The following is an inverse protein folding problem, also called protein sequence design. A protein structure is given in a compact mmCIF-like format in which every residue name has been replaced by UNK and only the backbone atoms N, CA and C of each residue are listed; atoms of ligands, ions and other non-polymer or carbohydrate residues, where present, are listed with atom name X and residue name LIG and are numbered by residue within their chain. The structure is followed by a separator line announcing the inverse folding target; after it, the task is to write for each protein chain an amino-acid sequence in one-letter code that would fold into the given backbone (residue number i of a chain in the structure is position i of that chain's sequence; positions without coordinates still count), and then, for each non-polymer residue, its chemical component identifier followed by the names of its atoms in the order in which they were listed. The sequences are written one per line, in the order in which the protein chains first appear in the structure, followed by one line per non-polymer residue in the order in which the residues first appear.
data_IF_077278186569
#
_entry.id   IF_077278186569
#
_cell.length_a   1.000
_cell.length_b   1.000
_cell.length_c   1.000
_cell.angle_alpha   90.00
_cell.angle_beta   90.00
_cell.angle_gamma   90.00
#
_symmetry.space_group_name_H-M   'P 1'
#
loop_
_entity.id
_entity.type
_entity.pdbx_description
1 polymer ?
#
# COMPACT_ATOMS: atom_id res chain seq x y z
N UNK A 1 39.84 -15.58 -12.11
CA UNK A 1 38.65 -15.74 -12.86
C UNK A 1 37.71 -15.51 -11.98
N UNK A 2 36.47 -14.65 -12.20
CA UNK A 2 35.57 -14.19 -11.61
C UNK A 2 34.26 -14.42 -12.19
N UNK A 3 33.20 -15.24 -11.78
CA UNK A 3 32.12 -15.50 -12.19
C UNK A 3 30.45 -14.60 -11.60
N UNK A 4 30.30 -14.12 -12.71
CA UNK A 4 29.51 -13.06 -13.33
C UNK A 4 28.46 -14.16 -12.82
N UNK A 5 27.37 -14.38 -12.07
CA UNK A 5 26.57 -14.87 -12.17
C UNK A 5 25.19 -13.68 -12.64
N UNK A 6 24.35 -14.28 -13.94
CA UNK A 6 23.37 -13.52 -14.17
C UNK A 6 22.05 -13.94 -13.40
N UNK A 7 21.05 -13.21 -13.16
CA UNK A 7 19.88 -13.38 -11.72
C UNK A 7 19.12 -13.85 -12.64
N UNK A 8 18.63 -15.36 -12.93
CA UNK A 8 17.36 -15.87 -13.07
C UNK A 8 16.65 -15.71 -12.54
N UNK A 9 15.39 -15.86 -12.41
CA UNK A 9 14.12 -15.54 -11.99
C UNK A 9 13.35 -16.86 -10.97
N UNK A 10 14.22 -16.65 -9.68
CA UNK A 10 13.76 -18.05 -9.09
C UNK A 10 12.15 -17.85 -9.26
N UNK A 11 11.56 -19.58 -9.44
CA UNK A 11 10.30 -20.00 -9.74
C UNK A 11 10.30 -20.34 -7.64
N UNK A 12 8.56 -19.97 -6.92
CA UNK A 12 8.68 -19.94 -5.69
C UNK A 12 9.04 -22.02 -5.58
N UNK A 13 8.64 -22.36 -6.38
CA UNK A 13 9.27 -24.36 -6.04
C UNK A 13 10.59 -23.93 -6.07
N UNK A 14 11.56 -23.69 -6.68
CA UNK A 14 12.87 -23.49 -6.10
C UNK A 14 13.76 -22.94 -5.41
N UNK A 15 12.73 -21.54 -4.92
CA UNK A 15 13.14 -21.16 -3.86
C UNK A 15 12.64 -22.03 -2.40
N UNK A 16 11.45 -22.69 -2.67
CA UNK A 16 10.83 -23.72 -1.43
C UNK A 16 12.48 -25.00 -0.87
N UNK A 17 12.85 -25.38 -2.41
CA UNK A 17 13.73 -26.12 -2.28
C UNK A 17 15.46 -26.24 -2.06
N UNK A 18 15.14 -25.09 -2.22
CA UNK A 18 16.57 -24.46 -2.14
C UNK A 18 16.51 -23.95 -0.46
N UNK A 19 15.16 -23.39 0.31
CA UNK A 19 15.35 -23.37 1.99
C UNK A 19 14.93 -24.89 2.76
N UNK A 20 14.25 -25.48 2.09
CA UNK A 20 14.04 -26.59 2.66
C UNK A 20 15.72 -27.30 2.72
N UNK A 21 16.31 -27.44 1.81
CA UNK A 21 17.82 -28.20 1.79
C UNK A 21 18.46 -27.47 2.43
N UNK A 22 18.60 -26.19 2.46
CA UNK A 22 19.75 -25.31 4.04
C UNK A 22 19.25 -25.48 5.05
N UNK A 23 18.09 -25.92 5.56
CA UNK A 23 17.21 -26.17 6.85
C UNK A 23 17.80 -27.40 7.25
N UNK A 24 17.54 -28.46 6.07
CA UNK A 24 18.24 -29.94 6.38
C UNK A 24 19.78 -29.86 7.09
N UNK A 25 20.37 -29.38 5.95
CA UNK A 25 21.71 -29.39 6.45
C UNK A 25 22.18 -28.43 7.70
N UNK A 26 21.82 -27.64 7.96
CA UNK A 26 21.42 -26.46 9.28
C UNK A 26 21.55 -27.06 10.53
N UNK A 27 20.34 -28.02 10.90
CA UNK A 27 19.17 -28.09 11.90
C UNK A 27 19.35 -29.82 11.88
N UNK A 28 19.82 -30.44 11.08
CA UNK A 28 19.96 -32.43 10.87
C UNK A 28 18.35 -32.67 11.21
N UNK A 29 17.61 -32.55 10.42
CA UNK A 29 16.21 -32.92 10.73
C UNK A 29 16.64 -34.00 9.31
N UNK A 30 15.78 -35.39 10.15
CA UNK A 30 15.43 -36.18 9.35
C UNK A 30 14.71 -36.00 8.30
N UNK A 31 14.93 -36.39 6.93
CA UNK A 31 14.88 -36.12 5.90
C UNK A 31 13.28 -36.77 5.14
N UNK A 32 12.53 -37.81 6.35
CA UNK A 32 11.53 -38.50 6.19
C UNK A 32 10.23 -37.46 6.52
N UNK A 33 10.64 -36.28 7.19
CA UNK A 33 9.69 -35.45 8.45
C UNK A 33 8.96 -34.44 7.25
N UNK A 34 8.89 -34.35 5.87
CA UNK A 34 7.93 -33.29 4.64
C UNK A 34 7.46 -34.08 3.60
N UNK A 35 6.43 -34.10 3.42
CA UNK A 35 5.52 -35.00 2.48
C UNK A 35 6.16 -34.61 1.26
N UNK A 36 6.28 -35.40 0.03
CA UNK A 36 6.50 -35.02 -1.05
C UNK A 36 5.32 -34.79 -2.17
N UNK A 37 5.94 -33.33 -2.07
CA UNK A 37 4.48 -32.60 -3.04
C UNK A 37 4.46 -33.39 -4.63
N UNK A 38 3.87 -34.00 -5.10
CA UNK A 38 3.39 -34.53 -6.62
C UNK A 38 3.14 -33.68 -7.34
N UNK A 39 4.13 -33.10 -8.40
CA UNK A 39 4.27 -32.50 -9.22
C UNK A 39 3.15 -32.36 -10.52
N UNK A 40 2.04 -33.24 -10.63
CA UNK A 40 1.38 -33.25 -11.71
C UNK A 40 -0.13 -32.72 -11.64
N UNK A 41 -0.82 -31.70 -10.65
CA UNK A 41 -1.98 -31.40 -10.45
C UNK A 41 -1.89 -29.64 -9.84
N UNK A 42 -2.84 -28.82 -9.93
CA UNK A 42 -2.79 -27.19 -9.15
C UNK A 42 -2.72 -27.80 -7.77
N UNK A 43 -2.36 -28.24 -6.91
CA UNK A 43 -2.14 -28.21 -5.97
C UNK A 43 -3.04 -26.70 -5.08
N UNK A 44 -3.79 -26.98 -4.50
CA UNK A 44 -4.60 -26.13 -3.30
C UNK A 44 -3.89 -25.71 -2.18
N UNK A 45 -3.08 -24.98 -2.38
CA UNK A 45 -1.63 -24.74 -1.65
C UNK A 45 -1.55 -23.81 -0.23
N UNK A 46 -3.59 -23.97 -0.07
CA UNK A 46 -4.06 -24.18 1.64
C UNK A 46 -4.04 -24.69 2.41
N UNK A 47 -3.73 -25.66 1.90
CA UNK A 47 -3.88 -27.15 3.58
C UNK A 47 -2.52 -27.48 4.23
N UNK A 48 -1.21 -28.33 3.10
CA UNK A 48 -0.12 -28.50 3.28
C UNK A 48 1.02 -27.30 3.46
N UNK A 49 0.55 -26.54 3.14
CA UNK A 49 1.72 -24.74 3.74
C UNK A 49 1.34 -24.48 5.06
N UNK A 50 -0.26 -24.88 5.33
CA UNK A 50 -1.02 -24.62 6.65
C UNK A 50 -0.10 -25.43 7.78
N UNK A 51 0.31 -26.81 7.53
CA UNK A 51 0.56 -27.81 8.27
C UNK A 51 2.47 -27.69 8.89
N UNK A 52 2.82 -27.35 7.95
CA UNK A 52 4.74 -27.22 8.09
C UNK A 52 5.00 -25.69 8.45
N UNK A 53 3.72 -24.16 8.48
CA UNK A 53 4.42 -23.46 9.01
C UNK A 53 3.83 -23.72 10.68
N UNK A 54 3.32 -24.70 11.26
CA UNK A 54 2.48 -24.81 12.39
C UNK A 54 3.73 -25.51 13.26
N UNK A 55 4.77 -26.23 12.57
CA UNK A 55 5.85 -27.03 12.91
C UNK A 55 7.43 -26.01 13.47
N UNK A 56 7.54 -24.95 12.63
CA UNK A 56 8.79 -24.58 12.97
C UNK A 56 8.70 -22.95 12.79
N UNK A 57 8.81 -22.15 14.07
CA UNK A 57 8.46 -20.52 14.43
C UNK A 57 9.63 -19.97 13.55
N UNK A 58 11.19 -20.89 13.51
CA UNK A 58 12.28 -20.20 12.78
C UNK A 58 12.51 -19.87 11.07
N UNK A 59 11.42 -20.63 10.67
CA UNK A 59 11.15 -21.28 9.30
C UNK A 59 11.00 -19.67 8.47
N UNK A 60 9.55 -18.92 9.67
CA UNK A 60 9.17 -17.46 9.39
C UNK A 60 10.16 -16.29 9.43
N UNK A 61 11.08 -16.56 10.38
CA UNK A 61 12.10 -15.31 10.87
C UNK A 61 13.15 -15.02 9.43
N UNK A 62 13.91 -16.48 9.13
CA UNK A 62 14.62 -16.71 7.75
C UNK A 62 13.89 -16.42 6.80
N UNK A 63 12.55 -16.70 6.64
CA UNK A 63 11.62 -16.00 5.17
C UNK A 63 11.77 -14.53 5.43
N UNK A 64 11.71 -14.00 6.27
CA UNK A 64 11.69 -12.47 6.39
C UNK A 64 12.71 -11.92 6.38
N UNK A 65 13.82 -12.47 7.39
CA UNK A 65 15.40 -12.00 6.91
C UNK A 65 15.88 -11.92 5.06
N UNK A 66 15.31 -13.01 4.28
CA UNK A 66 15.44 -13.21 2.99
C UNK A 66 14.89 -11.70 2.21
N UNK A 67 13.49 -11.84 2.61
CA UNK A 67 12.92 -10.65 2.27
C UNK A 67 13.53 -9.55 2.31
N UNK A 68 13.96 -8.85 3.70
CA UNK A 68 14.66 -8.04 4.22
C UNK A 68 15.96 -7.56 3.24
N UNK A 69 16.57 -9.05 2.67
CA UNK A 69 18.15 -8.75 1.94
C UNK A 69 17.81 -8.26 0.44
N UNK A 70 16.86 -9.02 -0.11
CA UNK A 70 16.15 -8.72 -1.23
C UNK A 70 15.05 -8.70 -1.70
N UNK A 71 15.10 -7.07 -1.53
CA UNK A 71 13.63 -6.68 -1.91
C UNK A 71 13.35 -6.87 -3.32
N UNK A 72 13.83 -7.05 -4.41
CA UNK A 72 14.12 -7.10 -5.71
C UNK A 72 13.72 -8.85 -6.35
N UNK A 73 13.80 -9.74 -5.33
CA UNK A 73 13.64 -10.87 -6.01
C UNK A 73 12.14 -12.35 -5.46
N UNK A 74 11.49 -11.58 -4.53
CA UNK A 74 10.41 -11.65 -4.35
C UNK A 74 9.16 -10.78 -4.53
N UNK A 75 8.36 -11.17 -4.88
CA UNK A 75 6.85 -10.38 -5.44
C UNK A 75 6.51 -9.70 -4.04
N UNK A 76 6.24 -9.06 -3.32
CA UNK A 76 6.04 -8.69 -2.02
C UNK A 76 4.37 -8.84 -1.84
N UNK A 77 3.97 -8.38 -2.52
CA UNK A 77 2.17 -9.51 -2.31
C UNK A 77 1.83 -10.69 -2.47
N UNK A 78 3.37 -11.79 -2.31
CA UNK A 78 2.80 -12.90 -1.58
C UNK A 78 3.08 -13.57 0.08
N UNK A 79 4.17 -12.75 0.16
CA UNK A 79 4.85 -12.19 1.33
C UNK A 79 3.68 -11.86 2.30
N UNK A 80 3.44 -10.54 2.22
CA UNK A 80 2.10 -9.78 2.84
C UNK A 80 1.06 -10.43 3.38
N UNK A 81 0.24 -11.31 1.90
CA UNK A 81 -0.76 -11.75 2.11
C UNK A 81 -0.73 -12.84 2.61
N UNK A 82 0.27 -13.90 3.09
CA UNK A 82 0.80 -14.92 4.08
C UNK A 82 1.37 -14.49 5.19
N UNK A 83 1.93 -13.97 5.65
CA UNK A 83 1.48 -12.87 6.72
C UNK A 83 0.77 -12.29 7.44
N UNK A 84 -0.48 -11.80 6.84
CA UNK A 84 -1.36 -11.68 7.43
C UNK A 84 -2.77 -12.60 7.72
N UNK A 85 -2.54 -13.36 6.37
CA UNK A 85 -3.61 -15.03 7.04
C UNK A 85 -2.67 -15.88 7.86
N UNK A 86 -1.72 -15.64 8.20
CA UNK A 86 -0.80 -16.50 9.38
C UNK A 86 -1.04 -15.84 10.47
N UNK A 87 -1.12 -14.21 10.53
CA UNK A 87 -1.32 -13.78 11.71
C UNK A 87 -2.41 -13.81 12.29
N UNK A 88 -3.78 -13.52 11.33
CA UNK A 88 -4.97 -13.89 12.03
C UNK A 88 -5.15 -15.41 12.21
N UNK A 89 -4.58 -16.32 11.60
CA UNK A 89 -4.74 -17.51 12.25
C UNK A 89 -4.53 -17.96 13.03
N UNK A 90 -3.01 -17.57 13.88
CA UNK A 90 -2.75 -17.00 14.93
C UNK A 90 -3.27 -15.92 16.06
N UNK A 91 -3.54 -15.41 15.84
CA UNK A 91 -4.40 -14.75 17.10
C UNK A 91 -5.55 -15.38 17.77
N UNK A 92 -6.05 -16.36 16.70
CA UNK A 92 -7.47 -17.16 16.99
C UNK A 92 -6.80 -18.22 17.98
N UNK A 93 -5.43 -18.30 18.03
CA UNK A 93 -4.61 -19.87 18.83
C UNK A 93 -4.30 -19.06 20.50
N UNK A 94 -4.69 -17.98 20.56
CA UNK A 94 -4.40 -17.36 21.94
C UNK A 94 -2.21 -17.82 22.17
N UNK A 95 -1.57 -17.94 21.57
CA UNK A 95 -0.43 -17.97 21.43
C UNK A 95 0.90 -17.17 21.54
N UNK A 96 0.75 -16.93 23.11
CA UNK A 96 1.96 -15.96 23.92
C UNK A 96 3.49 -15.78 23.11
N UNK A 97 3.73 -16.19 21.92
CA UNK A 97 4.78 -16.39 21.20
C UNK A 97 5.47 -14.66 21.27
N UNK A 98 6.76 -14.33 22.12
CA UNK A 98 7.54 -13.45 22.27
C UNK A 98 7.94 -12.75 21.07
N UNK A 99 8.61 -13.32 20.39
CA UNK A 99 9.05 -12.96 19.54
C UNK A 99 7.98 -12.31 17.84
N UNK A 100 6.80 -13.54 18.14
CA UNK A 100 5.66 -13.31 17.05
C UNK A 100 5.09 -11.83 17.43
N UNK A 101 4.96 -11.55 18.68
CA UNK A 101 4.47 -10.39 19.06
C UNK A 101 5.30 -8.83 18.97
N UNK A 102 6.43 -9.44 19.07
CA UNK A 102 7.85 -8.28 18.76
C UNK A 102 7.81 -8.30 16.72
N UNK A 103 7.58 -9.24 16.26
CA UNK A 103 7.76 -8.72 14.70
C UNK A 103 6.31 -8.31 14.13
N UNK A 104 5.41 -8.47 14.42
CA UNK A 104 4.11 -7.85 14.31
C UNK A 104 4.06 -6.22 15.01
N UNK A 105 4.69 -5.82 16.50
CA UNK A 105 4.88 -4.54 16.66
C UNK A 105 6.22 -3.90 15.66
N UNK A 106 7.07 -4.48 15.32
CA UNK A 106 8.24 -3.98 14.92
C UNK A 106 7.63 -3.63 13.47
N UNK A 107 6.92 -4.14 12.72
CA UNK A 107 6.25 -3.84 11.36
C UNK A 107 5.22 -2.81 11.50
N UNK A 108 4.14 -3.09 12.64
CA UNK A 108 3.79 -1.66 12.78
C UNK A 108 4.34 -0.62 13.34
N UNK A 109 5.34 -0.91 13.80
CA UNK A 109 6.55 0.47 14.19
C UNK A 109 7.18 0.84 12.93
N UNK A 110 7.41 0.21 12.23
CA UNK A 110 7.90 0.79 10.96
C UNK A 110 7.25 1.34 9.77
N UNK A 111 5.65 1.28 9.69
CA UNK A 111 5.10 1.64 8.65
C UNK A 111 5.32 1.20 7.62
N UNK A 112 4.24 1.71 6.58
CA UNK A 112 3.99 0.95 4.64
C UNK A 112 5.53 1.59 4.37
N UNK A 113 6.54 1.00 3.26
CA UNK A 113 7.44 1.31 2.45
C UNK A 113 6.47 1.34 1.49
N UNK A 114 5.81 1.54 1.11
CA UNK A 114 4.99 1.63 -0.21
C UNK A 114 3.89 2.60 0.34
N UNK A 115 3.72 3.58 -0.04
CA UNK A 115 2.46 4.23 -0.02
C UNK A 115 1.80 4.82 -1.27
N UNK A 116 0.56 4.29 -1.90
CA UNK A 116 -0.15 5.23 -3.09
C UNK A 116 -1.29 5.27 -2.84
N UNK A 117 -2.20 6.20 -3.41
CA UNK A 117 -3.76 6.10 -3.58
C UNK A 117 -3.99 6.38 -5.21
N UNK A 118 -5.02 6.67 -5.56
CA UNK A 118 -5.35 7.07 -6.73
C UNK A 118 -7.33 6.73 -5.91
N UNK A 119 -7.86 8.32 -6.40
CA UNK A 119 -9.29 8.27 -6.21
C UNK A 119 -9.82 9.00 -7.23
N UNK A 120 -11.53 9.11 -7.73
CA UNK A 120 -11.90 9.34 -8.62
C UNK A 120 -12.95 9.95 -8.15
N UNK A 121 -13.75 11.30 -8.39
CA UNK A 121 -15.21 11.49 -8.04
C UNK A 121 -15.93 10.61 -9.49
N UNK A 122 -17.00 10.43 -8.92
CA UNK A 122 -17.88 9.81 -9.72
C UNK A 122 -19.24 9.43 -10.19
N UNK A 123 -19.70 10.76 -8.93
CA UNK A 123 -21.13 10.88 -9.17
C UNK A 123 -21.37 12.16 -8.26
N UNK A 124 -22.19 13.38 -8.49
CA UNK A 124 -22.80 13.14 -9.64
C UNK A 124 -22.01 13.86 -10.99
N UNK A 125 -22.02 13.07 -12.23
CA UNK A 125 -21.77 13.70 -13.49
C UNK A 125 -21.45 15.13 -13.52
N UNK A 126 -22.54 15.59 -13.07
CA UNK A 126 -22.32 17.69 -12.96
C UNK A 126 -22.71 17.69 -11.93
N UNK A 127 -21.76 18.09 -10.96
CA UNK A 127 -22.30 18.01 -9.39
C UNK A 127 -21.30 19.93 -9.15
N UNK A 128 -21.70 20.16 -7.79
CA UNK A 128 -21.07 21.11 -7.04
C UNK A 128 -20.23 20.65 -6.19
N UNK A 129 -19.07 21.46 -5.47
CA UNK A 129 -18.79 21.53 -4.34
C UNK A 129 -18.77 22.34 -3.57
N UNK A 130 -19.49 22.76 -2.60
CA UNK A 130 -19.74 23.66 -1.28
C UNK A 130 -18.32 24.95 -1.02
N UNK A 131 -18.45 25.98 -0.83
CA UNK A 131 -17.74 27.22 -0.35
C UNK A 131 -17.37 26.73 0.49
N UNK A 132 -15.72 26.53 0.72
CA UNK A 132 -14.76 25.96 1.38
C UNK A 132 -14.67 24.71 2.20
N UNK A 133 -15.81 23.72 1.10
CA UNK A 133 -16.00 22.26 1.47
C UNK A 133 -14.69 21.26 0.87
N UNK A 134 -14.39 20.53 1.50
CA UNK A 134 -13.31 19.57 1.23
C UNK A 134 -14.02 18.73 -0.27
N UNK A 135 -13.00 18.14 -1.30
CA UNK A 135 -13.43 17.29 -2.49
C UNK A 135 -13.38 16.11 -1.77
N UNK A 136 -14.35 15.34 -1.83
CA UNK A 136 -14.61 13.69 -1.56
C UNK A 136 -14.58 13.24 -2.95
N UNK A 137 -13.35 12.29 -2.91
CA UNK A 137 -12.97 11.79 -4.40
C UNK A 137 -13.41 9.95 -4.05
N UNK A 138 -14.84 9.26 -4.37
CA UNK A 138 -15.09 8.39 -3.64
C UNK A 138 -15.05 7.30 -4.16
N UNK A 139 -14.47 7.63 -5.01
CA UNK A 139 -13.95 5.85 -5.73
C UNK A 139 -12.66 5.83 -5.94
N UNK A 140 -12.30 4.89 -4.74
CA UNK A 140 -10.71 4.25 -4.79
C UNK A 140 -10.42 3.56 -5.50
N UNK A 141 -9.55 3.89 -6.48
CA UNK A 141 -8.96 2.36 -7.47
C UNK A 141 -7.92 2.31 -7.17
N UNK A 142 -6.81 2.85 -6.20
CA UNK A 142 -5.45 2.40 -5.73
C UNK A 142 -5.39 3.22 -4.21
N UNK A 143 -5.18 2.28 -3.11
CA UNK A 143 -4.96 2.64 -1.76
C UNK A 143 -3.45 2.21 -0.91
N UNK A 144 -3.07 1.93 -1.48
CA UNK A 144 -1.56 1.06 -0.55
C UNK A 144 -1.38 1.73 0.52
N UNK A 145 -1.00 1.22 1.66
CA UNK A 145 -0.67 1.77 2.75
C UNK A 145 -1.94 2.42 3.55
N UNK A 146 -3.04 2.30 2.82
CA UNK A 146 -4.26 2.65 3.20
C UNK A 146 -5.08 4.09 4.02
N UNK A 147 -3.74 4.92 3.71
CA UNK A 147 -3.72 6.42 3.90
C UNK A 147 -5.18 7.22 3.46
N UNK A 148 -5.73 6.83 2.25
CA UNK A 148 -7.11 7.89 1.79
C UNK A 148 -8.16 7.07 2.53
N UNK A 149 -8.63 8.19 2.83
CA UNK A 149 -10.49 7.99 2.96
C UNK A 149 -11.36 8.31 2.11
N UNK A 150 -11.76 7.78 1.47
CA UNK A 150 -13.26 8.13 0.61
C UNK A 150 -14.68 8.85 1.34
N UNK A 151 -14.76 8.72 2.25
CA UNK A 151 -15.65 9.40 3.26
C UNK A 151 -15.18 10.49 3.42
N UNK A 152 -14.09 11.34 3.93
CA UNK A 152 -13.86 12.28 4.12
C UNK A 152 -12.92 13.25 2.95
N UNK A 153 -12.46 12.69 1.95
CA UNK A 153 -11.36 12.99 1.24
C UNK A 153 -10.05 13.31 1.24
N UNK A 154 -9.64 12.77 2.65
CA UNK A 154 -8.68 13.12 3.36
C UNK A 154 -7.58 12.13 3.31
N UNK A 155 -6.15 12.46 2.73
CA UNK A 155 -5.47 11.31 2.97
C UNK A 155 -4.80 11.37 4.48
N UNK A 156 -4.36 10.45 5.06
CA UNK A 156 -3.24 10.70 6.32
C UNK A 156 -2.24 10.00 6.01
N UNK A 157 -0.94 10.37 6.07
CA UNK A 157 0.10 10.15 6.65
C UNK A 157 0.71 8.44 7.21
N UNK A 158 0.75 7.53 6.52
CA UNK A 158 1.06 6.58 7.13
C UNK A 158 2.06 6.17 7.74
N UNK A 159 3.40 7.40 7.39
CA UNK A 159 4.79 7.18 7.84
C UNK A 159 5.09 8.53 7.61
N UNK A 160 6.64 8.81 7.93
CA UNK A 160 7.26 9.90 7.79
C UNK A 160 7.97 9.72 6.45
N UNK A 161 7.67 10.65 5.71
CA UNK A 161 8.45 10.58 4.06
C UNK A 161 8.12 12.11 3.33
N UNK A 162 9.13 12.23 2.13
CA UNK A 162 8.68 12.72 1.21
C UNK A 162 7.64 12.42 0.26
N UNK A 163 6.41 13.47 0.11
CA UNK A 163 5.28 12.86 -0.39
C UNK A 163 4.77 13.64 -1.95
N UNK A 164 4.20 13.18 -2.60
CA UNK A 164 4.14 13.69 -3.78
C UNK A 164 2.73 13.75 -3.93
N UNK A 165 2.14 14.72 -4.24
CA UNK A 165 0.28 14.47 -4.78
C UNK A 165 -0.16 15.10 -6.22
N UNK A 166 -1.13 14.86 -6.67
CA UNK A 166 -1.67 15.39 -7.34
C UNK A 166 -3.06 15.38 -7.81
N UNK A 167 -3.80 16.72 -7.88
CA UNK A 167 -4.83 16.94 -8.02
C UNK A 167 -5.80 17.23 -9.65
N UNK A 168 -6.68 17.02 -10.01
CA UNK A 168 -7.56 17.30 -11.74
C UNK A 168 -8.67 17.63 -10.95
N UNK A 169 -9.25 18.26 -11.29
CA UNK A 169 -10.65 18.88 -11.63
C UNK A 169 -11.27 19.66 -13.26
N UNK A 170 -12.68 18.85 -13.46
CA UNK A 170 -12.87 19.50 -14.47
C UNK A 170 -14.23 20.54 -14.03
N UNK A 171 -14.52 21.91 -14.38
CA UNK A 171 -15.47 22.83 -14.09
C UNK A 171 -17.09 21.96 -14.95
N UNK A 172 -17.97 22.14 -13.85
CA UNK A 172 -19.76 21.54 -14.35
C UNK A 172 -20.16 22.32 -15.33
N UNK A 173 -20.01 23.39 -14.71
CA UNK A 173 -20.58 24.96 -15.20
C UNK A 173 -19.69 26.30 -15.63
N UNK A 174 -20.53 27.43 -15.90
CA UNK A 174 -20.12 28.24 -15.95
C UNK A 174 -19.42 29.53 -14.31
N UNK A 175 -18.42 30.37 -14.25
CA UNK A 175 -18.35 30.86 -12.77
C UNK A 175 -16.93 30.26 -12.58
N UNK A 176 -16.37 30.05 -11.31
CA UNK A 176 -15.09 29.88 -10.49
C UNK A 176 -14.72 28.36 -10.32
N UNK A 177 -13.89 27.54 -10.17
CA UNK A 177 -13.33 26.54 -9.59
C UNK A 177 -11.91 27.11 -8.82
N UNK A 178 -12.04 27.05 -7.66
CA UNK A 178 -10.25 27.58 -6.79
C UNK A 178 -10.14 25.95 -6.20
N UNK A 179 -9.37 25.44 -6.35
CA UNK A 179 -8.89 24.17 -5.44
C UNK A 179 -7.63 24.70 -5.09
N UNK A 180 -7.64 24.56 -3.39
CA UNK A 180 -6.10 24.20 -2.59
C UNK A 180 -5.73 22.72 -2.57
N UNK A 181 -4.74 22.29 -2.49
CA UNK A 181 -3.90 21.53 -1.80
C UNK A 181 -3.38 21.93 -0.45
N UNK A 182 -4.09 21.29 0.39
CA UNK A 182 -3.82 21.69 1.70
C UNK A 182 -2.74 20.48 2.72
N UNK A 183 -1.74 20.95 3.60
CA UNK A 183 -1.57 20.10 4.50
C UNK A 183 -2.02 20.62 5.47
N UNK A 184 -2.47 19.41 6.43
CA UNK A 184 -3.26 19.74 7.92
C UNK A 184 -3.94 21.41 7.55
N UNK A 185 -3.77 22.76 7.90
CA UNK A 185 -4.52 23.98 7.72
C UNK A 185 -3.66 24.68 6.48
N UNK A 186 -2.22 24.29 6.05
CA UNK A 186 -1.56 25.08 5.49
C UNK A 186 -2.03 25.11 4.30
N UNK A 187 -2.23 26.13 3.38
CA UNK A 187 -2.22 26.01 1.75
C UNK A 187 -0.73 25.59 1.20
N UNK A 188 -0.70 24.25 0.59
CA UNK A 188 0.38 24.34 -0.02
C UNK A 188 0.42 24.28 -1.07
N UNK A 189 -0.80 24.69 -2.07
CA UNK A 189 -1.10 24.82 -3.65
C UNK A 189 -2.17 25.12 -3.97
N UNK A 190 -2.00 26.23 -5.16
CA UNK A 190 -3.64 26.54 -5.59
C UNK A 190 -3.82 26.30 -7.05
N UNK A 191 -4.62 26.07 -7.43
CA UNK A 191 -4.79 26.13 -8.88
C UNK A 191 -6.18 26.49 -9.49
N UNK A 192 -6.61 27.72 -10.48
CA UNK A 192 -7.99 28.20 -10.05
C UNK A 192 -8.33 28.06 -11.94
N UNK A 193 -9.78 27.83 -11.79
CA UNK A 193 -10.23 27.30 -13.25
C UNK A 193 -11.52 28.62 -13.53
N UNK A 194 -11.48 29.28 -14.54
CA UNK A 194 -12.83 29.73 -15.22
C UNK A 194 -13.47 29.59 -16.31
N UNK A 195 -14.71 29.38 -15.79
CA UNK A 195 -15.75 29.14 -17.52
C UNK A 195 -15.08 27.90 -17.92
N UNK A 196 -15.62 26.52 -17.30
CA UNK A 196 -15.73 25.29 -18.38
C UNK A 196 -14.13 25.09 -17.90
N UNK A 197 -13.48 25.39 -17.54
CA UNK A 197 -11.68 24.96 -17.36
C UNK A 197 -11.89 23.82 -16.56
N UNK A 198 -10.57 22.86 -17.05
CA UNK A 198 -10.01 22.22 -16.38
C UNK A 198 -8.99 22.56 -15.73
N UNK A 199 -8.67 21.86 -14.35
CA UNK A 199 -7.50 22.64 -13.44
C UNK A 199 -6.54 21.27 -13.15
N UNK A 200 -5.29 21.77 -12.54
CA UNK A 200 -4.14 20.70 -12.58
C UNK A 200 -3.38 21.31 -11.23
N UNK A 201 -3.36 20.93 -10.00
CA UNK A 201 -2.26 21.12 -8.58
C UNK A 201 -1.34 20.14 -8.53
N UNK A 202 -0.47 20.20 -8.29
CA UNK A 202 0.42 19.30 -7.77
C UNK A 202 1.74 20.08 -6.89
N UNK A 203 1.46 19.16 -5.86
CA UNK A 203 3.05 19.60 -5.50
C UNK A 203 4.05 18.41 -4.52
N UNK A 204 4.92 18.49 -4.26
CA UNK A 204 5.69 18.10 -3.13
C UNK A 204 6.49 18.54 -1.40
N UNK A 205 5.98 17.66 -0.69
CA UNK A 205 6.43 18.48 0.31
C UNK A 205 6.77 16.57 0.96
N UNK A 206 7.22 17.34 2.70
CA UNK A 206 7.52 16.17 3.59
C UNK A 206 6.17 16.35 4.62
N UNK A 207 6.13 14.98 4.67
CA UNK A 207 4.57 14.79 6.09
C UNK A 207 5.21 13.69 7.53
N UNK A 208 5.25 14.44 8.00
CA UNK A 208 5.00 13.19 9.14
C UNK A 208 4.08 12.12 9.39
N UNK A 209 4.52 11.13 10.39
CA UNK A 209 3.14 10.11 10.37
C UNK A 209 2.18 10.90 10.80
N UNK A 210 0.73 10.67 10.64
CA UNK A 210 -0.34 11.23 10.90
C UNK A 210 -0.80 12.77 10.46
N UNK A 211 0.40 13.47 9.69
CA UNK A 211 -0.13 14.75 9.02
C UNK A 211 -1.11 14.58 7.73
N UNK A 212 -2.51 15.22 7.23
CA UNK A 212 -3.41 15.39 6.81
C UNK A 212 -3.25 16.30 5.33
N UNK A 213 -3.52 15.29 4.67
CA UNK A 213 -3.24 16.18 2.83
C UNK A 213 -4.33 15.82 2.50
N UNK A 214 -5.67 17.09 1.46
CA UNK A 214 -6.84 17.17 1.03
C UNK A 214 -6.88 18.49 0.41
N UNK A 215 -7.78 18.21 -0.87
CA UNK A 215 -8.21 19.01 -1.78
C UNK A 215 -9.16 20.09 -1.61
N UNK A 216 -9.41 21.09 -1.56
CA UNK A 216 -10.28 21.94 -0.44
C UNK A 216 -11.15 23.05 -1.85
N UNK A 217 -12.29 23.08 -1.92
CA UNK A 217 -12.80 24.53 -2.96
C UNK A 217 -12.25 25.61 -2.13
N UNK A 218 -11.47 26.71 -2.04
CA UNK A 218 -11.00 27.54 -1.57
C UNK A 218 -11.66 29.04 -2.00
N UNK A 219 -12.83 29.04 -2.89
CA UNK A 219 -13.70 30.28 -3.16
C UNK A 219 -14.79 30.36 -2.18
N UNK A 220 -15.30 31.78 -2.17
CA UNK A 220 -15.84 31.71 -0.89
C UNK A 220 -17.55 31.61 -1.65
N UNK A 221 -17.96 30.79 -2.21
CA UNK A 221 -19.19 30.01 -3.12
C UNK A 221 -19.13 28.94 -3.77
N UNK A 222 -20.07 28.41 -3.54
CA UNK A 222 -20.12 26.64 -4.44
C UNK A 222 -19.60 27.20 -5.99
N UNK A 223 -18.88 25.57 -6.55
CA UNK A 223 -18.21 26.01 -7.42
C UNK A 223 -18.84 24.20 -8.09
N UNK A 224 -18.96 25.00 -9.69
CA UNK A 224 -19.49 23.29 -10.70
C UNK A 224 -17.96 22.31 -10.87
N UNK A 225 -17.90 21.08 -10.22
CA UNK A 225 -17.18 20.45 -10.34
C UNK A 225 -17.76 18.76 -11.60
N UNK A 226 -17.13 18.29 -12.12
CA UNK A 226 -17.54 17.46 -13.10
C UNK A 226 -16.71 16.04 -12.48
N UNK A 227 -18.16 15.17 -12.19
CA UNK A 227 -17.86 13.51 -11.42
C UNK A 227 -17.80 12.82 -12.90
N UNK A 228 -17.79 11.30 -13.36
CA UNK A 228 -17.76 11.29 -14.17
C UNK A 228 -16.73 10.16 -14.12
N UNK A 229 -15.78 10.44 -13.34
CA UNK A 229 -13.85 9.76 -13.39
C UNK A 229 -13.52 11.15 -13.85
N UNK A 230 -13.95 12.03 -14.32
CA UNK A 230 -12.49 13.56 -15.04
C UNK A 230 -12.14 13.97 -13.95
N UNK A 231 -12.15 14.12 -12.60
CA UNK A 231 -12.15 14.27 -11.53
C UNK A 231 -10.94 13.78 -10.32
N UNK A 232 -9.71 13.77 -9.94
CA UNK A 232 -9.77 13.18 -9.35
C UNK A 232 -8.45 13.35 -8.48
N UNK A 233 -7.89 12.55 -7.38
CA UNK A 233 -6.73 13.11 -6.64
C UNK A 233 -5.76 11.94 -6.45
N UNK A 234 -4.68 11.87 -6.31
CA UNK A 234 -3.50 11.02 -6.45
C UNK A 234 -2.31 11.70 -5.33
N UNK A 235 -1.80 10.41 -4.56
CA UNK A 235 -0.76 10.81 -3.92
C UNK A 235 0.41 9.56 -3.54
N UNK A 236 1.64 9.85 -3.67
CA UNK A 236 2.46 8.94 -3.70
C UNK A 236 3.96 9.09 -2.66
N UNK A 237 4.43 7.89 -2.07
CA UNK A 237 5.26 8.52 -0.97
C UNK A 237 6.90 8.27 -2.27
N UNK A 238 7.28 9.43 -2.14
CA UNK A 238 8.54 9.32 -3.20
C UNK A 238 10.03 8.54 -2.35
N UNK A 239 9.81 9.17 -1.53
CA UNK A 239 11.03 8.65 -0.34
C UNK A 239 11.04 8.76 1.11
N UNK A 240 10.67 7.44 1.47
CA UNK A 240 10.27 7.24 3.06
C UNK A 240 11.79 7.81 4.25
N UNK A 241 11.42 8.75 5.06
CA UNK A 241 12.40 9.08 6.10
C UNK A 241 12.81 9.08 7.57
#
# INVERSE_FOLDING_TARGET
MGMVYSAKELTVSKLISVVSNSLISKHRLPSTSLPELNTKDPVNITSGVKRSFCRCPDLLFELMNVSVKNPSVISIRNINSVIVTYSALMFSRNNKNSAFQRCTTLMAVAGPSIVTFLARLISPSYGSIAAKATVKFERITENIGSGYNSGTGIFTAPTKGLYHFTASARQSRSGYLHLGLFRNEEEMAVSVGVNYNSLTIGATFTLQSGDRVYVKNIWSRSSGIVGAGQSYFSGNLVHKM
#
